data_IF_831793473366
#
_entry.id   IF_831793473366
#
_cell.length_a   1.000
_cell.length_b   1.000
_cell.length_c   1.000
_cell.angle_alpha   90.00
_cell.angle_beta   90.00
_cell.angle_gamma   90.00
#
_symmetry.space_group_name_H-M   'P 1'
#
loop_
_entity.id
_entity.type
_entity.pdbx_description
1 polymer ?
#
# COMPACT_ATOMS: atom_id res chain seq x y z
N UNK A 1 14.85 -8.51 -9.82
CA UNK A 1 13.90 -7.88 -9.96
C UNK A 1 13.10 -7.62 -8.90
N UNK A 2 11.76 -8.63 -8.74
CA UNK A 2 11.01 -8.90 -7.92
C UNK A 2 12.22 -8.82 -6.43
N UNK A 3 12.85 -9.67 -6.41
CA UNK A 3 14.15 -9.92 -5.07
C UNK A 3 14.56 -8.58 -4.78
N UNK A 4 14.74 -7.50 -5.57
CA UNK A 4 15.83 -6.61 -4.86
C UNK A 4 15.08 -5.49 -4.62
N UNK A 5 13.59 -5.23 -4.57
CA UNK A 5 12.51 -4.64 -3.54
C UNK A 5 12.17 -5.23 -2.11
N UNK A 6 13.03 -4.12 -1.22
CA UNK A 6 12.72 -4.65 -0.19
C UNK A 6 12.94 -3.59 1.36
N UNK A 7 11.70 -2.95 1.43
CA UNK A 7 11.21 -2.21 2.42
C UNK A 7 10.87 -2.64 4.02
N UNK A 8 12.33 -3.30 4.80
CA UNK A 8 12.31 -3.57 5.92
C UNK A 8 11.92 -2.54 7.02
N UNK A 9 12.46 -1.26 6.78
CA UNK A 9 12.04 -0.04 7.76
C UNK A 9 10.91 0.25 7.56
N UNK A 10 10.09 0.41 6.51
CA UNK A 10 9.03 0.64 6.29
C UNK A 10 8.17 -0.25 7.12
N UNK A 11 8.34 -1.04 6.63
CA UNK A 11 7.43 -2.51 7.75
C UNK A 11 7.51 -2.34 9.33
N UNK A 12 8.53 -1.62 9.79
CA UNK A 12 8.87 -1.54 10.51
C UNK A 12 8.01 -0.66 11.40
N UNK A 13 7.82 0.90 10.60
CA UNK A 13 7.08 2.31 11.09
C UNK A 13 6.01 1.49 10.96
N UNK A 14 5.57 0.97 10.40
CA UNK A 14 4.25 0.31 9.95
C UNK A 14 3.72 -0.46 11.59
N UNK A 15 4.80 -1.25 11.83
CA UNK A 15 4.18 -2.05 13.27
C UNK A 15 4.03 -1.23 14.53
N UNK A 16 5.11 0.05 14.47
CA UNK A 16 5.14 1.17 15.18
C UNK A 16 3.71 1.70 15.49
N UNK A 17 3.71 2.12 14.02
CA UNK A 17 2.37 2.58 14.19
C UNK A 17 1.24 1.85 15.28
N UNK A 18 1.15 0.77 14.54
CA UNK A 18 0.03 -0.17 15.22
C UNK A 18 0.36 -0.19 16.71
N UNK A 19 1.17 -0.11 17.20
CA UNK A 19 1.82 0.09 18.86
C UNK A 19 0.84 0.79 18.92
N UNK A 20 1.41 2.28 18.41
CA UNK A 20 1.56 3.56 19.11
C UNK A 20 -0.21 3.83 19.03
N UNK A 21 -1.39 3.17 18.45
CA UNK A 21 -2.43 3.24 17.87
C UNK A 21 -3.29 2.52 19.38
N UNK A 22 -2.46 1.41 19.72
CA UNK A 22 -2.80 -0.09 20.78
C UNK A 22 -2.91 1.30 22.43
N UNK A 23 -1.45 2.14 22.12
CA UNK A 23 -1.11 2.78 23.44
C UNK A 23 -1.62 4.55 23.54
N UNK A 24 -2.62 4.80 22.71
CA UNK A 24 -3.63 5.83 22.10
C UNK A 24 -2.28 7.02 22.34
N UNK A 25 -1.05 6.95 21.92
CA UNK A 25 -0.01 7.64 21.69
C UNK A 25 0.02 8.81 20.21
N UNK A 26 -0.56 9.66 20.77
CA UNK A 26 -0.92 10.63 19.44
C UNK A 26 0.32 11.15 19.05
N UNK A 27 1.30 11.76 19.73
CA UNK A 27 2.60 12.27 19.42
C UNK A 27 3.29 11.36 18.82
N UNK A 28 3.02 10.25 19.02
CA UNK A 28 4.31 9.35 18.48
C UNK A 28 3.61 8.65 17.47
N UNK A 29 2.28 8.51 16.87
CA UNK A 29 1.76 8.38 15.61
C UNK A 29 1.94 9.42 14.93
N UNK A 30 1.56 10.61 15.24
CA UNK A 30 1.88 11.80 14.02
C UNK A 30 3.66 11.94 13.68
N UNK A 31 4.82 11.48 14.87
CA UNK A 31 5.74 11.39 14.30
C UNK A 31 6.40 10.18 13.62
N UNK A 32 5.93 9.16 13.62
CA UNK A 32 5.90 7.76 12.60
C UNK A 32 5.02 8.38 11.77
N UNK A 33 4.09 8.66 11.24
CA UNK A 33 3.28 9.43 9.97
C UNK A 33 3.91 9.85 9.22
N UNK A 34 4.84 11.14 9.92
CA UNK A 34 5.85 12.27 9.16
C UNK A 34 7.10 11.26 8.75
N UNK A 35 7.44 10.10 9.32
CA UNK A 35 8.85 9.49 8.94
C UNK A 35 8.85 8.49 7.81
N UNK A 36 7.03 7.92 7.63
CA UNK A 36 6.61 6.95 6.73
C UNK A 36 6.31 8.08 5.53
N UNK A 37 5.75 9.55 5.20
CA UNK A 37 5.45 9.86 4.42
C UNK A 37 6.81 10.84 3.44
N UNK A 38 7.82 10.78 4.85
CA UNK A 38 8.86 11.16 3.95
C UNK A 38 9.70 9.92 3.44
N UNK A 39 9.63 8.68 3.45
CA UNK A 39 10.20 7.55 3.02
C UNK A 39 9.81 7.02 2.05
N UNK A 40 8.33 7.43 1.66
CA UNK A 40 7.72 6.67 0.88
C UNK A 40 8.36 7.79 -0.67
N UNK A 41 8.82 9.00 -0.45
CA UNK A 41 8.50 9.83 -1.55
C UNK A 41 9.29 9.82 -2.93
N UNK A 42 10.18 8.60 -2.52
CA UNK A 42 11.58 8.47 -3.76
C UNK A 42 11.81 6.84 -3.34
N UNK A 43 10.76 5.92 -3.26
CA UNK A 43 11.10 4.50 -3.10
C UNK A 43 10.15 3.65 -4.17
N UNK A 44 10.95 2.67 -4.48
CA UNK A 44 9.85 1.77 -5.57
C UNK A 44 9.73 0.87 -5.07
N UNK A 45 8.28 0.67 -5.17
CA UNK A 45 7.02 -0.47 -5.13
C UNK A 45 6.63 -1.23 -6.11
N UNK A 46 6.75 -2.40 -5.55
CA UNK A 46 5.89 -3.46 -6.30
C UNK A 46 4.24 -3.24 -6.19
N UNK A 47 3.97 -3.01 -7.66
CA UNK A 47 2.56 -2.61 -7.60
C UNK A 47 1.55 -3.39 -8.62
N UNK A 48 0.50 -4.01 -8.04
CA UNK A 48 -0.17 -4.80 -8.88
C UNK A 48 -0.98 -4.05 -9.91
N UNK A 49 -1.22 -4.71 -11.11
CA UNK A 49 -1.89 -3.79 -12.30
C UNK A 49 -2.39 -4.89 -13.26
N UNK A 50 -3.55 -4.55 -13.94
CA UNK A 50 -4.00 -5.38 -14.69
C UNK A 50 -4.46 -4.57 -16.18
N UNK A 51 -3.49 -4.93 -17.29
CA UNK A 51 -4.06 -4.25 -18.31
C UNK A 51 -3.54 -2.36 -18.60
N UNK A 52 -2.04 -2.67 -17.88
CA UNK A 52 -1.57 -1.50 -17.77
C UNK A 52 -2.07 -0.20 -16.40
N UNK A 53 -2.77 -1.26 -16.23
CA UNK A 53 -3.70 0.00 -15.21
C UNK A 53 -3.65 -0.35 -13.63
N UNK A 54 -3.30 -0.10 -12.51
CA UNK A 54 -3.12 -0.11 -11.14
C UNK A 54 -4.60 -0.67 -10.50
N UNK A 55 -4.76 -2.23 -10.42
CA UNK A 55 -5.23 -3.16 -9.73
C UNK A 55 -6.66 -1.94 -8.96
N UNK A 56 -7.70 -2.19 -8.28
CA UNK A 56 -8.91 -1.23 -7.87
C UNK A 56 -9.19 -2.26 -6.34
N UNK A 57 -8.76 -1.87 -5.26
CA UNK A 57 -9.27 -2.61 -4.85
C UNK A 57 -10.66 -2.19 -3.67
N UNK A 58 -11.95 -2.23 -3.69
CA UNK A 58 -12.60 -1.78 -3.03
C UNK A 58 -12.96 -1.10 -1.70
N UNK A 59 -12.89 -0.43 -1.39
CA UNK A 59 -13.37 0.32 0.29
C UNK A 59 -13.98 1.17 0.41
N UNK A 60 -14.77 1.00 1.53
CA UNK A 60 -15.59 2.76 2.07
C UNK A 60 -17.01 2.58 1.20
N UNK A 61 -17.48 3.23 0.26
CA UNK A 61 -18.26 3.66 -0.16
C UNK A 61 -17.99 3.51 -1.78
N UNK A 62 -19.04 3.37 -2.33
CA UNK A 62 -19.13 2.15 -3.58
C UNK A 62 -18.57 3.54 -4.39
N UNK A 63 -17.85 2.63 -5.44
CA UNK A 63 -16.63 3.43 -6.61
C UNK A 63 -15.57 3.64 -5.61
N UNK A 64 -15.10 3.94 -4.53
CA UNK A 64 -13.74 4.21 -3.46
C UNK A 64 -13.14 3.29 -3.90
N UNK A 65 -11.70 3.39 -3.78
CA UNK A 65 -10.89 2.33 -4.06
C UNK A 65 -9.52 2.69 -3.36
N UNK A 66 -8.72 1.52 -3.01
CA UNK A 66 -7.43 1.84 -2.73
C UNK A 66 -6.51 0.73 -3.76
N UNK A 67 -5.49 1.03 -3.98
CA UNK A 67 -4.46 0.35 -4.62
C UNK A 67 -3.22 -0.38 -4.18
N UNK A 68 -3.38 -1.64 -3.87
CA UNK A 68 -2.12 -2.12 -3.75
C UNK A 68 -1.18 -1.97 -3.93
N UNK A 69 0.10 -2.31 -2.64
CA UNK A 69 1.36 -1.83 -3.40
C UNK A 69 1.56 -3.06 -2.30
N UNK A 70 3.21 -3.67 -2.75
CA UNK A 70 3.81 -4.43 -1.65
C UNK A 70 5.24 -4.45 -1.46
N UNK A 71 5.97 -4.27 -0.21
CA UNK A 71 7.20 -4.06 0.11
C UNK A 71 8.06 -5.01 -0.09
N UNK A 72 7.35 -6.35 -0.84
CA UNK A 72 8.74 -6.89 -0.90
C UNK A 72 8.47 -8.44 -1.70
N UNK A 73 8.83 -9.19 -2.35
CA UNK A 73 8.56 -10.44 -3.59
C UNK A 73 7.74 -11.48 -2.33
N UNK A 74 7.53 -11.40 -1.51
CA UNK A 74 6.97 -12.16 0.11
C UNK A 74 5.37 -11.70 0.37
N UNK A 75 5.52 -10.66 0.36
CA UNK A 75 4.28 -10.11 0.28
C UNK A 75 3.44 -9.71 -0.04
N UNK A 76 4.23 -9.43 -1.93
CA UNK A 76 3.46 -9.75 -3.21
C UNK A 76 2.50 -11.23 -3.48
N UNK A 77 4.00 -12.31 -3.10
CA UNK A 77 3.06 -13.18 -3.31
C UNK A 77 1.59 -13.71 -2.61
N UNK A 78 2.22 -13.75 -1.41
CA UNK A 78 1.21 -13.53 -0.17
C UNK A 78 -0.34 -13.40 -0.79
N UNK A 79 -0.56 -12.29 -1.54
CA UNK A 79 -1.94 -11.23 -1.75
C UNK A 79 -2.96 -12.28 -2.53
N UNK A 80 -1.78 -13.76 -3.48
CA UNK A 80 -2.89 -14.38 -3.56
C UNK A 80 -4.04 -15.08 -2.76
N UNK A 81 -3.72 -15.22 -1.41
CA UNK A 81 -4.32 -15.78 -0.15
C UNK A 81 -5.59 -14.59 -0.20
N UNK A 82 -5.38 -13.26 -0.21
CA UNK A 82 -6.32 -12.38 -0.37
C UNK A 82 -7.46 -12.51 -1.27
N UNK A 83 -6.65 -12.72 -2.42
CA UNK A 83 -8.21 -12.35 -3.63
C UNK A 83 -8.21 -13.61 -3.66
N UNK A 84 -8.11 -14.50 -3.02
CA UNK A 84 -8.57 -16.00 -2.81
C UNK A 84 -9.85 -15.85 -2.02
N UNK A 85 -9.72 -15.07 -0.86
CA UNK A 85 -10.85 -15.49 0.46
C UNK A 85 -11.68 -14.34 0.33
N UNK A 86 -11.45 -13.34 -0.85
CA UNK A 86 -12.53 -12.54 -1.02
C UNK A 86 -13.23 -12.62 -2.81
N UNK A 87 -12.68 -13.81 -2.85
CA UNK A 87 -13.53 -14.24 -4.52
C UNK A 87 -13.68 -12.96 -5.64
N UNK A 88 -11.98 -12.38 -5.29
CA UNK A 88 -11.09 -11.71 -6.62
C UNK A 88 -10.57 -12.54 -7.61
N UNK A 89 -10.59 -11.64 -8.83
CA UNK A 89 -9.34 -13.06 -10.04
C UNK A 89 -8.57 -12.62 -9.25
N UNK A 90 -7.66 -13.77 -9.55
CA UNK A 90 -5.62 -13.97 -9.42
C UNK A 90 -5.14 -13.12 -10.57
N UNK A 91 -4.38 -12.07 -9.96
CA UNK A 91 -3.95 -11.14 -10.71
C UNK A 91 -2.19 -11.36 -10.73
N UNK A 92 -1.66 -11.18 -12.20
CA UNK A 92 -0.22 -11.92 -12.15
C UNK A 92 0.56 -10.78 -12.22
N UNK A 93 0.21 -9.52 -12.74
CA UNK A 93 0.72 -8.43 -13.39
C UNK A 93 1.19 -6.97 -12.57
N UNK A 94 3.19 -6.95 -12.44
CA UNK A 94 2.99 -5.61 -11.54
C UNK A 94 3.60 -4.77 -12.56
N UNK A 95 4.35 -4.03 -11.27
CA UNK A 95 5.22 -3.08 -12.18
C UNK A 95 6.17 -2.69 -10.41
N UNK A 96 7.30 -2.19 -10.94
CA UNK A 96 8.29 -1.87 -10.20
C UNK A 96 8.34 -0.53 -10.41
N UNK A 97 7.69 0.96 -9.15
CA UNK A 97 7.85 1.89 -9.66
C UNK A 97 7.53 2.55 -7.99
N UNK A 98 8.02 4.18 -8.13
CA UNK A 98 7.89 5.00 -7.16
C UNK A 98 6.24 5.35 -7.09
N UNK A 99 5.76 5.65 -5.78
CA UNK A 99 4.07 5.94 -5.83
C UNK A 99 3.73 7.17 -6.76
N UNK A 100 4.52 7.92 -7.05
CA UNK A 100 3.92 8.83 -7.90
C UNK A 100 3.76 8.78 -9.73
N UNK A 101 4.32 7.28 -9.92
CA UNK A 101 4.23 7.26 -10.96
C UNK A 101 2.73 7.44 -11.73
N UNK A 102 1.61 6.90 -11.08
CA UNK A 102 0.44 7.03 -11.46
C UNK A 102 0.36 8.45 -10.77
N UNK A 103 0.16 9.42 -11.27
CA UNK A 103 -0.07 10.65 -10.54
C UNK A 103 -1.43 11.14 -11.27
N UNK A 104 -2.16 10.79 -11.99
CA UNK A 104 -3.31 10.77 -12.29
C UNK A 104 -4.47 10.14 -11.36
N UNK A 105 -4.10 9.31 -10.19
CA UNK A 105 -4.55 8.44 -9.72
C UNK A 105 -5.22 9.86 -8.68
N UNK A 106 -4.42 10.71 -8.19
CA UNK A 106 -4.47 11.91 -7.70
C UNK A 106 -5.45 13.18 -7.92
N UNK A 107 -6.21 12.50 -9.16
CA UNK A 107 -6.85 13.69 -9.35
C UNK A 107 -8.66 12.77 -9.45
N UNK A 108 -8.62 11.34 -9.11
CA UNK A 108 -9.88 10.50 -9.29
C UNK A 108 -10.40 10.88 -7.55
N UNK A 109 -11.62 11.54 -7.52
CA UNK A 109 -11.92 11.70 -6.26
C UNK A 109 -12.45 10.62 -5.55
N UNK A 110 -12.57 9.27 -6.45
CA UNK A 110 -12.48 7.61 -5.30
C UNK A 110 -11.35 7.21 -4.99
N UNK A 111 -9.87 7.60 -5.38
CA UNK A 111 -8.85 7.14 -5.17
C UNK A 111 -8.56 7.47 -3.53
N UNK A 112 -8.70 6.51 -2.68
CA UNK A 112 -8.48 7.09 -1.22
C UNK A 112 -6.95 6.75 -0.86
N UNK A 113 -6.29 5.91 -1.66
CA UNK A 113 -4.66 6.01 -0.98
C UNK A 113 -4.43 3.96 -1.64
N UNK A 114 -3.34 4.56 -0.76
CA UNK A 114 -2.46 2.58 -1.15
C UNK A 114 -2.98 2.05 -0.37
N UNK A 115 -3.01 0.36 -0.23
CA UNK A 115 -2.94 -0.43 0.70
C UNK A 115 -1.36 -1.43 0.74
N UNK A 116 -0.93 -1.22 1.86
CA UNK A 116 0.21 -1.93 1.83
C UNK A 116 0.17 -2.89 2.03
N UNK A 117 1.18 -4.23 1.53
CA UNK A 117 0.85 -5.52 2.15
C UNK A 117 -0.76 -6.23 2.67
N UNK A 118 -1.40 -6.01 1.48
CA UNK A 118 -3.16 -6.53 2.22
C UNK A 118 -3.22 -7.95 2.77
N UNK A 119 -2.24 -8.67 2.34
CA UNK A 119 -2.28 -10.29 2.70
C UNK A 119 -2.11 -10.71 4.24
N UNK A 120 -1.98 -9.46 5.01
CA UNK A 120 -1.25 -9.34 5.90
C UNK A 120 -1.19 -7.99 7.01
N UNK A 121 -0.51 -7.01 6.79
CA UNK A 121 -0.50 -5.94 7.80
C UNK A 121 -1.81 -5.24 7.74
N UNK A 122 -1.72 -5.05 6.15
CA UNK A 122 -2.97 -4.13 5.31
C UNK A 122 -2.61 -2.41 5.75
N UNK A 123 -1.86 -1.93 5.82
CA UNK A 123 -1.57 -0.58 6.63
C UNK A 123 -1.81 0.56 5.04
N UNK A 124 -2.88 1.35 5.84
CA UNK A 124 -3.63 2.02 4.67
C UNK A 124 -2.36 3.54 4.56
N UNK A 125 -1.96 4.06 3.40
CA UNK A 125 -1.49 5.43 2.95
C UNK A 125 -2.16 6.12 2.40
N UNK A 126 -3.18 6.73 3.45
CA UNK A 126 -4.17 7.24 3.10
C UNK A 126 -3.77 8.73 1.95
N UNK A 127 -4.78 9.30 1.29
CA UNK A 127 -4.13 10.13 0.20
C UNK A 127 -3.89 11.50 0.62
N UNK A 128 -3.88 11.95 1.83
CA UNK A 128 -4.22 12.75 2.68
C UNK A 128 -2.59 12.62 3.01
N UNK A 129 -2.01 12.02 2.68
CA UNK A 129 -0.26 11.88 3.33
C UNK A 129 0.88 11.99 1.86
N UNK A 130 0.30 11.60 0.83
CA UNK A 130 0.80 11.30 -0.32
C UNK A 130 1.23 12.71 -0.76
#
# INVERSE_FOLDING_TARGET
MLEEIKHPELKNHINMMYMHGENNNQEAIEKTEAIIKDYIQDKEFIISVEDDEPVKIPYANDGEYLVPIFTDKQEYENRMEYFRLNEMDENKEYVIEKLDYYKKLKEDPNFLGYIVNIARISYILNIAIL
#
